data_IF_964548816165
#
_entry.id   IF_964548816165
#
_cell.length_a   1.000
_cell.length_b   1.000
_cell.length_c   1.000
_cell.angle_alpha   90.00
_cell.angle_beta   90.00
_cell.angle_gamma   90.00
#
_symmetry.space_group_name_H-M   'P 1'
#
loop_
_entity.id
_entity.type
_entity.pdbx_description
1 polymer ?
#
# COMPACT_ATOMS: atom_id res chain seq x y z
N UNK A 1 -22.69 -2.96 14.53
CA UNK A 1 -22.21 -3.92 15.29
C UNK A 1 -20.32 -4.20 14.86
N UNK A 2 -19.98 -3.89 15.64
CA UNK A 2 -18.08 -3.35 15.52
C UNK A 2 -17.99 -5.29 14.99
N UNK A 3 -17.66 -5.50 14.01
CA UNK A 3 -17.12 -6.35 13.71
C UNK A 3 -15.62 -6.90 14.29
N UNK A 4 -15.61 -8.15 15.20
CA UNK A 4 -14.47 -8.28 15.66
C UNK A 4 -13.71 -9.35 14.79
N UNK A 5 -12.50 -8.50 14.37
CA UNK A 5 -11.66 -8.86 13.33
C UNK A 5 -10.51 -9.75 14.13
N UNK A 6 -10.81 -11.37 13.73
CA UNK A 6 -10.21 -12.75 14.06
C UNK A 6 -8.78 -12.48 14.21
N UNK A 7 -8.54 -12.61 15.44
CA UNK A 7 -7.02 -12.72 15.78
C UNK A 7 -5.95 -13.19 15.05
N UNK A 8 -6.00 -14.02 14.15
CA UNK A 8 -4.66 -14.36 13.08
C UNK A 8 -5.02 -13.36 12.01
N UNK A 9 -5.92 -12.70 11.78
CA UNK A 9 -6.27 -11.59 10.59
C UNK A 9 -4.93 -10.22 10.78
N UNK A 10 -5.46 -10.04 12.07
CA UNK A 10 -4.76 -8.97 13.54
C UNK A 10 -3.41 -9.04 13.13
N UNK A 11 -2.65 -10.84 13.69
CA UNK A 11 -1.64 -10.58 13.50
C UNK A 11 -0.71 -10.43 12.13
N UNK A 12 -1.64 -11.92 11.10
CA UNK A 12 -0.99 -11.62 9.73
C UNK A 12 -0.72 -10.00 9.18
N UNK A 13 -1.88 -9.19 9.39
CA UNK A 13 -1.79 -7.52 9.13
C UNK A 13 -0.71 -6.68 9.55
N UNK A 14 -0.39 -7.15 10.83
CA UNK A 14 0.85 -6.39 11.22
C UNK A 14 2.24 -7.01 11.28
N UNK A 15 2.21 -8.62 11.01
CA UNK A 15 3.30 -8.94 10.12
C UNK A 15 3.64 -8.41 8.90
N UNK A 16 2.91 -8.25 7.77
CA UNK A 16 2.93 -7.36 6.92
C UNK A 16 3.47 -5.88 7.07
N UNK A 17 3.95 -5.29 8.29
CA UNK A 17 4.55 -4.45 8.20
C UNK A 17 6.55 -4.59 8.56
N UNK A 18 6.49 -6.22 8.50
CA UNK A 18 8.06 -6.36 8.94
C UNK A 18 9.16 -6.17 7.60
N UNK A 19 8.60 -6.62 6.75
CA UNK A 19 9.70 -6.01 5.77
C UNK A 19 10.12 -4.81 5.68
N UNK A 20 9.36 -4.31 5.56
CA UNK A 20 9.32 -2.60 5.75
C UNK A 20 10.06 -2.05 6.99
N UNK A 21 9.74 -2.27 8.18
CA UNK A 21 10.67 -2.70 9.13
C UNK A 21 12.62 -2.37 8.95
N UNK A 22 12.59 -3.91 8.48
CA UNK A 22 13.69 -4.10 8.26
C UNK A 22 14.46 -3.61 7.17
N UNK A 23 13.72 -2.59 5.60
CA UNK A 23 14.45 -2.00 5.10
C UNK A 23 14.72 -0.85 5.55
N UNK A 24 14.26 -0.17 6.40
CA UNK A 24 14.28 1.21 7.44
C UNK A 24 15.66 0.68 8.46
N UNK A 25 15.32 -0.02 9.11
CA UNK A 25 16.97 -0.56 9.67
C UNK A 25 18.15 -0.80 9.10
N UNK A 26 18.06 -1.42 7.94
CA UNK A 26 19.07 -1.45 6.97
C UNK A 26 19.61 0.01 6.12
N UNK A 27 18.70 0.58 5.90
CA UNK A 27 18.75 1.98 5.21
C UNK A 27 19.71 2.60 6.68
N UNK A 28 19.27 2.33 7.54
CA UNK A 28 19.63 3.56 8.67
C UNK A 28 21.14 2.85 9.23
N UNK A 29 21.05 1.19 9.19
CA UNK A 29 22.74 1.05 9.58
C UNK A 29 23.43 1.63 8.21
N UNK A 30 23.45 1.98 6.62
CA UNK A 30 24.11 2.41 5.93
C UNK A 30 24.78 1.09 5.29
N UNK A 31 25.81 1.55 4.33
CA UNK A 31 26.89 0.45 3.82
C UNK A 31 26.14 -0.15 2.42
N UNK A 32 26.60 -1.60 1.99
CA UNK A 32 26.14 -2.21 0.92
C UNK A 32 24.74 -2.32 0.89
N UNK A 33 24.18 -2.66 1.65
CA UNK A 33 22.70 -2.91 1.53
C UNK A 33 21.72 -2.03 1.34
N UNK A 34 22.38 -0.96 1.51
CA UNK A 34 21.50 0.45 1.64
C UNK A 34 20.65 0.75 -0.16
N UNK A 35 21.65 0.67 -0.80
CA UNK A 35 20.26 0.24 -2.38
C UNK A 35 19.60 -0.65 -2.17
N UNK A 36 20.03 -1.73 -2.09
CA UNK A 36 19.08 -3.17 -2.32
C UNK A 36 17.75 -2.91 -1.29
N UNK A 37 17.84 -2.42 -0.10
CA UNK A 37 16.77 -2.02 0.86
C UNK A 37 15.65 -0.83 0.62
N UNK A 38 16.06 0.09 -0.31
CA UNK A 38 15.71 1.20 -0.85
C UNK A 38 14.94 0.37 -1.29
N UNK A 39 15.35 -0.28 -3.14
CA UNK A 39 14.48 -0.54 -3.90
C UNK A 39 13.63 -2.15 -3.50
N UNK A 40 13.97 -2.58 -2.59
CA UNK A 40 13.20 -3.98 -1.77
C UNK A 40 11.97 -2.31 -0.94
N UNK A 41 12.06 -1.96 -0.29
CA UNK A 41 11.30 -0.84 0.38
C UNK A 41 10.19 -0.61 -1.39
N UNK A 42 10.66 -0.22 -1.82
CA UNK A 42 9.83 0.36 -3.03
C UNK A 42 8.85 -0.80 -3.93
N UNK A 43 9.28 -2.42 -4.04
CA UNK A 43 8.98 -3.22 -4.83
C UNK A 43 7.55 -3.79 -3.20
N UNK A 44 8.07 -3.57 -2.27
CA UNK A 44 7.58 -4.19 -1.41
C UNK A 44 6.25 -3.63 -1.00
N UNK A 45 6.16 -1.85 -1.28
CA UNK A 45 5.51 -1.16 -1.03
C UNK A 45 4.38 -0.81 -2.12
N UNK A 46 5.01 -0.97 -2.92
CA UNK A 46 4.39 -1.58 -4.52
C UNK A 46 3.64 -3.06 -4.72
N UNK A 47 3.77 -3.49 -4.26
CA UNK A 47 3.23 -4.89 -4.22
C UNK A 47 1.57 -5.05 -3.03
N UNK A 48 1.80 -4.29 -2.01
CA UNK A 48 0.61 -4.34 -0.78
C UNK A 48 -0.19 -3.32 -1.33
N UNK A 49 -0.18 -1.80 -2.09
CA UNK A 49 -0.62 -1.16 -2.88
C UNK A 49 -1.34 -1.49 -3.99
N UNK A 50 -0.57 -2.18 -4.71
CA UNK A 50 -1.33 -3.03 -6.10
C UNK A 50 -2.33 -4.11 -5.35
N UNK A 51 -1.65 -4.84 -4.24
CA UNK A 51 -2.84 -5.69 -3.76
C UNK A 51 -4.30 -5.32 -2.92
N UNK A 52 -4.35 -4.05 -2.44
CA UNK A 52 -5.14 -2.84 -2.18
C UNK A 52 -6.04 -2.85 -3.07
N UNK A 53 -5.43 -2.43 -4.07
CA UNK A 53 -6.67 -2.18 -5.50
C UNK A 53 -7.49 -3.63 -5.90
N UNK A 54 -6.68 -4.86 -5.42
CA UNK A 54 -7.25 -6.26 -5.57
C UNK A 54 -8.43 -6.41 -4.38
N UNK A 55 -7.94 -6.47 -3.47
CA UNK A 55 -8.99 -6.22 -2.49
C UNK A 55 -10.35 -5.69 -2.73
N UNK A 56 -10.22 -4.02 -3.44
CA UNK A 56 -11.16 -3.40 -3.88
C UNK A 56 -11.87 -3.93 -4.92
N UNK A 57 -11.43 -4.51 -5.67
CA UNK A 57 -12.05 -5.30 -7.03
C UNK A 57 -12.81 -6.64 -6.68
N UNK A 58 -12.24 -7.58 -5.29
CA UNK A 58 -12.78 -8.54 -5.43
C UNK A 58 -14.30 -8.13 -4.49
N UNK A 59 -13.70 -7.05 -3.46
CA UNK A 59 -14.70 -6.66 -2.52
C UNK A 59 -15.82 -5.87 -2.80
N UNK A 60 -15.91 -5.50 -4.78
CA UNK A 60 -16.86 -4.48 -5.29
C UNK A 60 -17.70 -5.49 -5.71
N UNK A 61 -17.46 -7.04 -6.67
CA UNK A 61 -17.76 -7.96 -7.11
C UNK A 61 -18.49 -8.75 -5.88
N UNK A 62 -17.69 -9.08 -5.05
CA UNK A 62 -18.62 -9.84 -4.05
C UNK A 62 -20.20 -8.73 -3.01
N UNK A 63 -19.63 -7.60 -3.10
CA UNK A 63 -21.25 -6.56 -3.11
C UNK A 63 -22.12 -6.47 -3.79
N UNK A 64 -22.11 -7.09 -4.77
CA UNK A 64 -22.69 -7.01 -6.05
C UNK A 64 -23.95 -8.22 -6.05
N UNK A 65 -24.86 -8.22 -4.76
CA UNK A 65 -25.81 -9.28 -4.40
C UNK A 65 -27.21 -8.67 -5.36
N UNK A 66 -26.96 -7.63 -5.91
CA UNK A 66 -28.34 -7.39 -6.78
C UNK A 66 -28.41 -7.55 -8.29
N UNK A 67 -27.54 -8.59 -8.64
CA UNK A 67 -27.14 -8.61 -10.43
C UNK A 67 -27.38 -7.84 -11.48
N UNK A 68 -27.40 -6.45 -10.81
CA UNK A 68 -27.57 -5.04 -11.84
C UNK A 68 -25.76 -4.97 -12.27
N UNK A 69 -24.57 -5.70 -11.71
CA UNK A 69 -23.30 -5.41 -12.23
C UNK A 69 -22.82 -4.74 -11.19
N UNK A 70 -21.71 -4.94 -11.58
CA UNK A 70 -20.36 -3.86 -10.52
C UNK A 70 -20.56 -2.77 -11.14
N UNK A 71 -20.37 -1.46 -10.95
CA UNK A 71 -19.92 -0.16 -11.30
C UNK A 71 -18.67 -0.34 -12.01
N UNK A 72 -18.36 0.19 -12.92
CA UNK A 72 -17.32 -0.08 -13.74
C UNK A 72 -16.51 0.67 -13.86
N UNK A 73 -16.68 2.15 -13.05
CA UNK A 73 -15.89 3.22 -12.48
C UNK A 73 -15.20 2.60 -10.98
N UNK A 74 -15.93 1.70 -10.59
CA UNK A 74 -15.58 1.36 -9.33
C UNK A 74 -14.38 0.27 -9.45
N UNK A 75 -14.31 -0.08 -10.55
CA UNK A 75 -12.93 -1.59 -10.87
C UNK A 75 -12.10 -0.69 -11.38
N UNK A 76 -12.17 0.63 -12.27
CA UNK A 76 -11.31 1.57 -13.16
C UNK A 76 -10.34 1.78 -11.37
N UNK A 77 -11.27 2.40 -10.67
CA UNK A 77 -9.91 2.93 -9.10
C UNK A 77 -9.65 1.69 -8.80
N UNK A 78 -10.61 0.66 -9.00
CA UNK A 78 -9.44 -0.90 -8.22
C UNK A 78 -8.22 -1.40 -9.16
N UNK A 79 -7.72 -0.20 -10.80
CA UNK A 79 -7.02 -0.76 -11.19
C UNK A 79 -6.13 0.20 -10.96
N UNK A 80 -6.18 1.43 -10.67
CA UNK A 80 -5.21 2.76 -10.58
C UNK A 80 -4.15 2.32 -9.64
N UNK A 81 -3.95 1.33 -8.09
CA UNK A 81 -3.07 0.96 -7.46
C UNK A 81 -1.85 0.74 -8.40
N UNK A 82 -2.26 -0.53 -8.62
CA UNK A 82 -1.30 -1.07 -9.74
C UNK A 82 -0.41 -0.45 -10.91
N UNK A 83 -1.39 0.21 -11.66
CA UNK A 83 -1.09 1.35 -12.80
C UNK A 83 -0.05 2.53 -12.02
N UNK A 84 0.02 3.07 -10.85
CA UNK A 84 0.50 3.69 -10.50
C UNK A 84 1.85 3.73 -9.48
N UNK A 85 2.00 2.11 -8.99
CA UNK A 85 2.82 1.14 -8.44
C UNK A 85 3.72 0.77 -9.82
N UNK A 86 2.88 0.68 -11.33
CA UNK A 86 4.09 0.86 -12.37
C UNK A 86 4.51 2.11 -12.38
N UNK A 87 3.69 3.18 -12.83
CA UNK A 87 4.28 4.29 -13.18
C UNK A 87 5.53 5.06 -12.40
N UNK A 88 5.38 4.77 -10.62
CA UNK A 88 6.53 5.20 -10.20
C UNK A 88 8.04 4.11 -9.83
N UNK A 89 7.70 3.23 -11.07
CA UNK A 89 8.98 2.40 -11.06
C UNK A 89 9.65 3.14 -12.51
N UNK A 90 9.30 3.76 -13.39
CA UNK A 90 9.54 3.89 -14.63
C UNK A 90 10.46 4.77 -14.55
N UNK A 91 10.68 6.19 -13.10
CA UNK A 91 11.88 6.66 -13.22
C UNK A 91 13.11 6.00 -13.27
N UNK A 92 13.37 4.72 -12.44
CA UNK A 92 14.44 4.08 -12.47
C UNK A 92 14.80 3.29 -13.90
N UNK A 93 13.85 3.13 -15.25
CA UNK A 93 14.01 2.66 -16.00
C UNK A 93 14.26 3.54 -16.71
N UNK A 94 14.51 4.76 -16.59
CA UNK A 94 13.91 5.94 -17.78
C UNK A 94 15.65 6.56 -17.36
N UNK A 95 16.66 6.05 -16.19
CA UNK A 95 18.01 6.46 -15.79
C UNK A 95 17.62 8.29 -14.87
N UNK A 96 16.45 8.27 -14.45
CA UNK A 96 16.00 9.49 -13.15
C UNK A 96 16.09 9.23 -11.98
N UNK A 97 16.03 10.58 -11.43
CA UNK A 97 16.01 10.05 -9.68
C UNK A 97 14.89 9.32 -9.12
N UNK A 98 15.63 7.70 -8.41
CA UNK A 98 15.10 6.33 -7.77
C UNK A 98 15.90 6.59 -6.65
N UNK A 99 15.19 5.61 -5.63
CA UNK A 99 13.62 5.84 -5.94
C UNK A 99 13.20 6.91 -4.41
N UNK A 100 13.23 7.89 -4.00
CA UNK A 100 13.66 8.86 -2.90
C UNK A 100 11.90 9.58 -3.39
N UNK A 101 11.77 9.95 -4.75
CA UNK A 101 10.42 10.63 -5.06
C UNK A 101 9.35 9.64 -4.61
N UNK A 102 9.79 8.05 -5.72
CA UNK A 102 8.69 7.41 -6.03
C UNK A 102 8.37 7.16 -4.76
N UNK A 103 9.16 6.54 -3.30
CA UNK A 103 9.09 6.10 -2.46
C UNK A 103 7.99 7.43 -1.71
N UNK A 104 8.18 8.66 -1.85
CA UNK A 104 7.49 9.27 -1.04
C UNK A 104 5.70 9.65 -1.12
N UNK A 105 5.93 9.64 -2.68
CA UNK A 105 4.53 9.47 -3.18
C UNK A 105 3.66 8.44 -3.13
N UNK A 106 4.33 7.26 -3.43
CA UNK A 106 3.57 5.81 -2.82
C UNK A 106 3.52 6.08 -1.51
N UNK A 107 4.03 6.22 -0.51
CA UNK A 107 4.01 6.14 0.57
C UNK A 107 2.95 7.27 1.13
N UNK A 108 2.31 8.10 0.54
CA UNK A 108 1.47 9.40 0.89
C UNK A 108 0.43 8.30 0.82
N UNK A 109 0.02 7.70 -1.02
CA UNK A 109 -0.85 7.13 -1.25
C UNK A 109 -1.45 5.52 -0.44
N UNK A 110 -0.31 5.19 -0.47
CA UNK A 110 -0.92 4.37 0.62
C UNK A 110 -1.87 4.88 1.99
N UNK A 111 -1.00 5.67 2.57
CA UNK A 111 -1.55 6.56 3.73
C UNK A 111 -3.08 6.51 3.54
N UNK A 112 -3.08 7.67 1.98
CA UNK A 112 -4.31 8.06 1.56
C UNK A 112 -5.39 6.79 1.71
N UNK A 113 -5.20 5.96 0.78
CA UNK A 113 -5.91 4.89 0.21
C UNK A 113 -7.21 4.52 1.57
N UNK A 114 -7.33 4.25 2.77
CA UNK A 114 -7.80 4.17 3.41
C UNK A 114 -9.57 4.73 3.28
N UNK A 115 -9.14 6.50 2.70
CA UNK A 115 -10.33 7.23 2.30
C UNK A 115 -11.03 6.77 1.32
N UNK A 116 -10.67 5.85 0.10
CA UNK A 116 -11.16 5.19 -0.98
C UNK A 116 -12.26 3.80 0.04
N UNK A 117 -11.76 2.96 0.72
CA UNK A 117 -12.40 2.39 1.32
C UNK A 117 -13.98 2.90 2.05
N UNK A 118 -13.70 4.03 2.29
CA UNK A 118 -14.78 4.55 2.67
C UNK A 118 -15.17 4.56 2.10
N UNK A 119 -15.18 5.81 1.20
CA UNK A 119 -15.93 6.58 -0.06
C UNK A 119 -16.91 5.32 -1.20
N UNK A 120 -15.96 4.10 -0.75
CA UNK A 120 -16.97 3.47 -1.74
C UNK A 120 -17.75 2.28 -0.96
N UNK A 121 -17.64 2.85 0.46
CA UNK A 121 -18.03 1.73 1.50
C UNK A 121 -18.16 0.30 1.84
N UNK A 122 -16.61 0.20 1.66
CA UNK A 122 -15.74 -1.26 1.50
C UNK A 122 -15.61 -1.53 3.14
N UNK A 123 -16.23 -2.74 3.12
CA UNK A 123 -15.76 -3.55 4.77
C UNK A 123 -16.76 -3.31 6.32
N UNK A 124 -16.45 -4.02 7.14
CA UNK A 124 -17.31 -3.29 8.20
C UNK A 124 -16.15 -2.30 8.87
N UNK A 125 -16.42 -2.11 10.16
CA UNK A 125 -15.64 -0.90 10.69
C UNK A 125 -14.85 -1.77 11.51
N UNK A 126 -14.27 -3.03 12.03
CA UNK A 126 -13.31 -3.45 12.07
C UNK A 126 -12.53 -3.75 11.43
N UNK A 127 -12.46 -4.18 10.03
CA UNK A 127 -11.52 -4.16 9.14
C UNK A 127 -11.21 -2.73 8.74
N UNK A 128 -12.06 -1.81 8.71
CA UNK A 128 -11.96 -0.30 7.85
C UNK A 128 -10.89 0.29 9.51
N UNK A 129 -11.01 -0.06 10.97
CA UNK A 129 -9.90 0.77 11.78
C UNK A 129 -8.53 -0.41 11.73
N UNK A 130 -8.98 -1.71 11.51
CA UNK A 130 -7.31 -2.35 10.89
C UNK A 130 -6.87 -1.71 9.61
N UNK A 131 -7.51 -1.67 8.66
CA UNK A 131 -6.68 -0.82 7.67
C UNK A 131 -6.17 0.24 7.58
N UNK A 132 -6.90 0.98 8.17
CA UNK A 132 -6.36 2.68 8.84
C UNK A 132 -4.77 2.41 9.47
N UNK A 133 -4.60 1.37 10.60
CA UNK A 133 -3.51 1.31 11.36
C UNK A 133 -2.69 0.46 10.10
N UNK A 134 -2.44 -0.33 9.20
CA UNK A 134 -1.87 -0.84 8.22
C UNK A 134 -0.90 0.11 7.61
N UNK A 135 -2.23 1.06 6.75
CA UNK A 135 -1.83 1.65 5.77
C UNK A 135 -0.76 2.69 6.33
N UNK A 136 -1.44 3.38 7.77
CA UNK A 136 -0.57 4.41 8.10
C UNK A 136 0.61 4.23 8.25
N UNK A 137 0.92 2.67 8.98
CA UNK A 137 2.29 2.19 9.54
C UNK A 137 2.79 1.90 8.45
N UNK A 138 2.35 1.29 7.06
CA UNK A 138 3.04 0.89 6.30
C UNK A 138 3.83 2.07 5.07
N UNK A 139 2.58 2.99 4.90
CA UNK A 139 2.56 4.49 4.24
C UNK A 139 3.72 5.48 5.04
N UNK A 140 3.82 5.30 6.23
CA UNK A 140 4.56 6.19 6.64
C UNK A 140 6.13 5.80 6.89
N UNK A 141 6.18 4.46 7.35
CA UNK A 141 7.38 3.81 6.79
C UNK A 141 8.12 4.18 5.25
N UNK A 142 7.02 4.07 4.31
CA UNK A 142 7.48 4.14 3.11
C UNK A 142 7.71 5.99 2.59
N UNK A 143 7.04 6.49 3.28
CA UNK A 143 7.45 8.00 2.86
C UNK A 143 8.95 8.58 4.22
N UNK A 144 9.26 7.95 4.64
CA UNK A 144 10.29 8.00 5.75
C UNK A 144 11.55 7.47 4.93
N UNK A 145 12.05 6.44 4.06
CA UNK A 145 12.39 6.00 3.45
C UNK A 145 12.89 6.73 1.84
N UNK A 146 11.53 7.48 1.23
CA UNK A 146 11.68 8.40 0.52
C UNK A 146 12.58 9.53 0.79
N UNK A 147 12.10 10.05 2.23
CA UNK A 147 12.74 11.12 2.59
C UNK A 147 14.45 11.08 2.92
N UNK A 148 14.80 9.59 3.37
CA UNK A 148 16.02 9.30 3.56
C UNK A 148 16.97 9.05 2.16
N UNK A 149 16.47 8.99 1.07
CA UNK A 149 16.64 8.88 -0.17
C UNK A 149 16.95 10.07 -0.96
N UNK A 150 16.49 11.21 -0.48
CA UNK A 150 16.87 11.88 -1.34
C UNK A 150 17.66 13.10 -0.74
N UNK A 151 18.58 12.41 0.55
CA UNK A 151 19.79 13.52 1.27
C UNK A 151 21.35 12.23 0.83
#
# INVERSE_FOLDING_TARGET
MDGKIGRTAQILGFAGLIPQLLAVFLVAQGGEWRWIALAGSYAYAALIFSFLGGVWWGQAISQDGSGNGVSPMVLGIAVLPSLIGFALFLPWTLGWDWPGPSLFWLGVLIMLSPLIDRKLGMGDAGWLRLRWYLSLGLGALTVIMGMWSIG
#
